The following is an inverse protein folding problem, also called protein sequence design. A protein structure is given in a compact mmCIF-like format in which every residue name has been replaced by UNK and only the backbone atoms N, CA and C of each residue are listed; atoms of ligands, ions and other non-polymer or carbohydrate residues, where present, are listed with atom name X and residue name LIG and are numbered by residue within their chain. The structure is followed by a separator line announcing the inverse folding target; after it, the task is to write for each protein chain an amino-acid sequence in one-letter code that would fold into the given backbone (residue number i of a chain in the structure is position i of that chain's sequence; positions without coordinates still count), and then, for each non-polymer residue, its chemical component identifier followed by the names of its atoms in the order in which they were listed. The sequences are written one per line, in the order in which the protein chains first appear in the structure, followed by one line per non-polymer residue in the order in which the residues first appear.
data_IF_698170069675
#
_entry.id   IF_698170069675
#
_cell.length_a   1.000
_cell.length_b   1.000
_cell.length_c   1.000
_cell.angle_alpha   90.00
_cell.angle_beta   90.00
_cell.angle_gamma   90.00
#
_symmetry.space_group_name_H-M   'P 1'
#
loop_
_entity.id
_entity.type
_entity.pdbx_description
1 polymer ?
#
# COMPACT_ATOMS: atom_id res chain seq x y z
N UNK A 1 -10.11 -4.11 -4.99
CA UNK A 1 -9.61 -2.87 -5.46
C UNK A 1 -8.96 -3.04 -6.48
N UNK A 2 -9.58 -1.58 -7.22
CA UNK A 2 -9.15 -1.78 -9.12
C UNK A 2 -7.21 -1.14 -8.91
N UNK A 3 -6.53 -1.89 -10.00
CA UNK A 3 -5.36 -2.03 -10.31
C UNK A 3 -4.80 -0.89 -10.80
N UNK A 4 -3.66 -0.34 -10.17
CA UNK A 4 -3.35 1.09 -10.43
C UNK A 4 -2.01 0.68 -11.34
N UNK A 5 -1.72 -0.26 -12.03
CA UNK A 5 -0.68 -0.19 -13.02
C UNK A 5 -0.80 -1.77 -13.37
N UNK A 6 -0.70 -1.61 -14.65
CA UNK A 6 -0.98 -2.87 -15.83
C UNK A 6 0.20 -4.10 -15.30
N UNK A 7 0.12 -5.20 -14.90
CA UNK A 7 0.24 -6.34 -14.32
C UNK A 7 1.80 -6.95 -15.44
N UNK A 8 0.92 -6.44 -16.85
CA UNK A 8 2.13 -6.95 -18.04
C UNK A 8 3.24 -6.68 -17.90
N UNK A 9 3.58 -5.68 -17.45
CA UNK A 9 4.72 -5.00 -17.11
C UNK A 9 5.76 -5.76 -15.99
N UNK A 10 5.18 -6.38 -15.36
CA UNK A 10 5.46 -7.07 -14.07
C UNK A 10 6.74 -8.41 -14.62
N UNK A 11 7.64 -8.10 -14.25
CA UNK A 11 8.96 -8.82 -14.89
C UNK A 11 8.91 -10.21 -13.59
N UNK A 12 9.23 -11.34 -13.84
CA UNK A 12 9.10 -12.51 -13.05
C UNK A 12 11.00 -12.42 -12.50
N UNK A 13 10.88 -12.54 -11.40
CA UNK A 13 12.04 -12.42 -10.63
C UNK A 13 12.94 -14.07 -10.98
N UNK A 14 13.43 -14.01 -10.57
CA UNK A 14 15.21 -15.04 -11.16
C UNK A 14 14.95 -15.87 -9.50
N UNK A 15 13.92 -16.52 -9.55
CA UNK A 15 14.19 -17.67 -8.52
C UNK A 15 15.40 -18.74 -8.29
N UNK A 16 16.29 -18.63 -9.27
CA UNK A 16 17.61 -18.95 -9.00
C UNK A 16 18.85 -18.43 -8.11
N UNK A 17 18.12 -17.12 -8.06
CA UNK A 17 19.78 -15.85 -7.28
C UNK A 17 19.38 -16.68 -5.95
N UNK A 18 20.57 -16.08 -5.09
CA UNK A 18 20.92 -16.45 -3.94
C UNK A 18 20.04 -15.15 -2.78
N UNK A 19 19.67 -14.68 -3.40
CA UNK A 19 18.30 -14.21 -2.79
C UNK A 19 17.13 -14.87 -2.87
N UNK A 20 16.67 -15.81 -3.11
CA UNK A 20 16.21 -16.51 -2.94
C UNK A 20 16.31 -17.89 -2.75
N UNK A 21 17.52 -18.16 -1.84
CA UNK A 21 18.27 -19.29 -1.27
C UNK A 21 17.68 -20.17 -0.15
N UNK A 22 16.96 -19.04 0.44
CA UNK A 22 16.48 -19.31 1.85
C UNK A 22 15.19 -19.78 1.93
N UNK A 23 14.45 -18.85 0.83
CA UNK A 23 13.17 -19.38 0.57
C UNK A 23 12.79 -20.81 -0.34
N UNK A 24 13.76 -20.99 -1.17
CA UNK A 24 14.38 -22.94 -1.79
C UNK A 24 14.33 -23.76 -0.56
N UNK A 25 14.89 -23.24 0.36
CA UNK A 25 15.58 -24.03 1.42
C UNK A 25 15.01 -24.39 2.06
N UNK A 26 13.88 -23.74 2.32
CA UNK A 26 12.35 -23.98 3.68
C UNK A 26 11.56 -24.98 2.61
N UNK A 27 11.58 -24.29 1.37
CA UNK A 27 10.44 -25.43 0.20
C UNK A 27 10.84 -26.82 0.15
N UNK A 28 12.33 -26.77 0.27
CA UNK A 28 12.81 -28.02 -0.30
C UNK A 28 12.82 -29.24 1.29
N UNK A 29 13.01 -28.21 2.20
CA UNK A 29 12.40 -28.94 3.40
C UNK A 29 11.19 -29.35 3.52
N UNK A 30 10.45 -29.05 3.52
CA UNK A 30 8.46 -28.52 3.69
C UNK A 30 8.36 -29.68 3.05
N UNK A 31 8.05 -29.68 1.28
CA UNK A 31 7.99 -30.43 0.78
C UNK A 31 8.40 -31.57 -0.02
N UNK A 32 9.53 -31.79 0.94
CA UNK A 32 10.65 -32.80 0.29
C UNK A 32 10.96 -32.82 -1.77
N UNK A 33 11.20 -31.65 -2.07
CA UNK A 33 11.14 -30.96 -3.32
C UNK A 33 13.14 -30.92 -3.35
N UNK A 34 13.20 -31.11 -4.90
CA UNK A 34 14.73 -30.85 -4.83
C UNK A 34 14.51 -29.05 -5.46
N UNK A 35 15.86 -28.52 -5.69
CA UNK A 35 15.87 -27.07 -5.64
C UNK A 35 15.82 -27.04 -6.70
N UNK A 36 15.91 -27.21 -8.12
CA UNK A 36 14.94 -27.33 -9.47
C UNK A 36 13.57 -26.99 -9.08
N UNK A 37 12.76 -28.28 -8.30
CA UNK A 37 11.53 -28.11 -8.08
C UNK A 37 11.34 -26.86 -7.34
N UNK A 38 11.63 -26.60 -6.37
CA UNK A 38 11.75 -25.46 -5.74
C UNK A 38 11.02 -23.97 -6.84
N UNK A 39 12.40 -23.93 -7.41
CA UNK A 39 12.35 -22.96 -8.35
C UNK A 39 11.24 -22.86 -9.01
N UNK A 40 11.25 -24.21 -9.69
CA UNK A 40 9.71 -24.42 -11.10
C UNK A 40 8.54 -23.90 -10.16
N UNK A 41 8.39 -24.32 -9.12
CA UNK A 41 7.32 -24.31 -8.33
C UNK A 41 7.22 -22.56 -7.66
N UNK A 42 8.01 -22.27 -7.35
CA UNK A 42 8.09 -20.35 -7.16
C UNK A 42 7.38 -19.94 -8.71
N UNK A 43 7.96 -20.04 -9.86
CA UNK A 43 7.73 -19.57 -11.25
C UNK A 43 6.60 -19.72 -11.42
N UNK A 44 6.02 -21.27 -11.06
CA UNK A 44 4.70 -21.24 -11.36
C UNK A 44 3.52 -20.29 -10.49
N UNK A 45 3.92 -20.25 -9.12
CA UNK A 45 3.20 -19.75 -8.32
C UNK A 45 2.95 -18.51 -9.05
N UNK A 46 3.95 -17.97 -9.60
CA UNK A 46 4.34 -16.48 -9.83
C UNK A 46 3.77 -15.75 -11.24
N UNK A 47 3.58 -16.63 -11.80
CA UNK A 47 2.79 -17.29 -13.16
C UNK A 47 1.39 -17.31 -13.11
N UNK A 48 0.77 -18.00 -12.45
CA UNK A 48 -0.33 -17.99 -11.60
C UNK A 48 -1.44 -16.70 -11.54
N UNK A 49 -0.38 -16.13 -10.20
CA UNK A 49 -0.85 -14.89 -9.94
C UNK A 49 -0.87 -13.93 -10.91
N UNK A 50 0.61 -13.26 -11.93
CA UNK A 50 0.70 -12.57 -13.02
C UNK A 50 -0.26 -12.82 -14.08
N UNK A 51 -1.18 -13.89 -14.04
CA UNK A 51 -1.90 -14.63 -14.96
C UNK A 51 -3.53 -13.67 -14.30
N UNK A 52 -3.54 -14.22 -13.70
CA UNK A 52 -4.74 -13.79 -12.69
C UNK A 52 -4.80 -11.93 -12.61
N UNK A 53 -3.86 -11.21 -12.33
CA UNK A 53 -3.97 -9.87 -12.86
C UNK A 53 -4.14 -9.43 -13.57
N UNK A 54 -3.54 -9.73 -14.71
CA UNK A 54 -3.59 -9.50 -15.99
C UNK A 54 -5.22 -9.53 -16.27
N UNK A 55 -5.66 -10.67 -15.96
CA UNK A 55 -7.46 -11.06 -16.38
C UNK A 55 -8.46 -10.05 -15.27
N UNK A 56 -7.88 -9.49 -14.48
CA UNK A 56 -8.21 -8.44 -13.57
C UNK A 56 -8.29 -7.48 -13.99
N UNK A 57 -7.43 -6.68 -14.74
CA UNK A 57 -6.90 -5.30 -15.20
C UNK A 57 -7.81 -5.80 -16.63
N UNK A 58 -7.80 -6.65 -17.59
CA UNK A 58 -8.16 -6.35 -18.49
C UNK A 58 -10.08 -6.20 -18.27
N UNK A 59 -10.58 -7.16 -17.20
CA UNK A 59 -12.22 -6.64 -17.04
C UNK A 59 -11.78 -5.18 -16.59
N UNK A 60 -11.10 -4.50 -16.08
CA UNK A 60 -11.36 -3.45 -15.81
C UNK A 60 -10.91 -2.39 -16.79
N UNK A 61 -10.17 -2.76 -17.49
CA UNK A 61 -10.22 -1.74 -18.29
C UNK A 61 -11.68 -2.06 -19.29
N UNK A 62 -12.18 -3.02 -19.34
CA UNK A 62 -13.35 -3.32 -20.66
C UNK A 62 -14.60 -2.31 -19.40
N UNK A 63 -14.88 -2.74 -18.05
CA UNK A 63 -16.13 -1.77 -17.74
C UNK A 63 -15.67 -0.29 -17.84
N UNK A 64 -14.13 0.39 -17.33
CA UNK A 64 -14.05 1.64 -17.85
C UNK A 64 -14.62 2.31 -19.40
N UNK A 65 -14.42 1.12 -20.12
CA UNK A 65 -14.38 1.14 -21.29
C UNK A 65 -16.26 1.79 -21.37
N UNK A 66 -16.83 0.02 -21.21
CA UNK A 66 -18.06 0.32 -21.13
C UNK A 66 -18.86 1.82 -20.37
N UNK A 67 -18.17 2.48 -19.13
CA UNK A 67 -18.95 3.25 -17.97
C UNK A 67 -18.89 4.41 -19.14
N UNK A 68 -17.43 4.83 -19.61
CA UNK A 68 -17.39 6.13 -20.58
C UNK A 68 -17.97 5.95 -21.87
N UNK A 69 -18.16 4.66 -22.54
CA UNK A 69 -19.78 4.88 -23.70
C UNK A 69 -20.98 5.03 -23.38
N UNK A 70 -21.38 4.52 -21.96
CA UNK A 70 -22.53 4.93 -21.42
C UNK A 70 -22.88 6.19 -20.83
N UNK A 71 -21.91 7.15 -20.50
CA UNK A 71 -22.14 8.18 -20.20
C UNK A 71 -21.85 9.17 -21.71
N UNK A 72 -20.60 8.91 -22.36
CA UNK A 72 -21.34 9.48 -23.49
C UNK A 72 -22.57 10.02 -24.59
N UNK A 73 -23.22 8.42 -24.39
CA UNK A 73 -24.56 7.94 -25.00
C UNK A 73 -25.46 8.48 -24.04
N UNK A 74 -25.24 8.96 -22.59
CA UNK A 74 -26.34 9.50 -22.33
C UNK A 74 -26.17 11.18 -22.33
N UNK A 75 -24.70 12.00 -22.65
CA UNK A 75 -24.40 13.29 -22.45
C UNK A 75 -24.76 13.71 -23.87
N UNK A 76 -24.96 13.12 -25.12
CA UNK A 76 -25.22 13.59 -26.36
C UNK A 76 -26.48 13.88 -26.61
N UNK A 77 -27.61 13.58 -26.39
CA UNK A 77 -29.21 13.65 -25.88
C UNK A 77 -29.14 15.26 -25.53
N UNK A 78 -28.51 14.99 -24.45
CA UNK A 78 -28.98 16.65 -23.38
C UNK A 78 -28.10 18.00 -23.83
N UNK A 79 -26.75 17.50 -24.30
CA UNK A 79 -26.00 18.49 -24.78
C UNK A 79 -26.75 19.09 -26.48
N UNK A 80 -27.20 17.86 -26.73
CA UNK A 80 -28.21 18.82 -28.19
C UNK A 80 -29.44 19.70 -27.86
N UNK A 81 -29.83 19.00 -26.82
CA UNK A 81 -31.13 20.02 -26.17
C UNK A 81 -31.13 21.00 -25.84
N UNK A 82 -29.76 21.26 -25.05
CA UNK A 82 -29.48 22.23 -24.95
C UNK A 82 -28.63 23.47 -25.82
N UNK A 83 -27.91 23.04 -27.06
CA UNK A 83 -27.81 23.64 -27.66
C UNK A 83 -28.69 24.64 -29.06
N UNK A 84 -29.71 23.36 -28.96
CA UNK A 84 -30.86 23.72 -30.26
C UNK A 84 -31.96 25.38 -29.85
N UNK A 85 -31.58 25.30 -28.69
CA UNK A 85 -32.51 26.63 -28.53
C UNK A 85 -31.39 27.78 -28.58
N UNK A 86 -29.79 27.40 -28.30
CA UNK A 86 -28.99 28.68 -28.12
C UNK A 86 -28.51 29.13 -29.91
N UNK A 87 -28.54 27.62 -30.74
CA UNK A 87 -28.09 28.12 -31.89
C UNK A 87 -29.26 29.02 -32.48
N UNK A 88 -30.46 28.71 -32.40
CA UNK A 88 -32.18 29.14 -33.11
C UNK A 88 -31.79 30.77 -32.77
N UNK A 89 -31.53 30.75 -31.26
CA UNK A 89 -31.87 32.44 -30.78
C UNK A 89 -30.48 33.25 -31.42
N UNK A 90 -29.25 32.42 -31.55
CA UNK A 90 -28.00 33.31 -32.18
C UNK A 90 -28.32 33.62 -33.61
N UNK A 91 -28.87 32.41 -34.39
CA UNK A 91 -29.39 32.82 -36.03
C UNK A 91 -30.81 33.94 -36.22
N UNK A 92 -31.67 34.05 -35.14
CA UNK A 92 -32.62 35.24 -34.92
C UNK A 92 -32.24 36.69 -34.38
N UNK A 93 -30.74 36.84 -33.91
CA UNK A 93 -30.07 37.66 -33.75
C UNK A 93 -29.20 38.47 -34.84
N UNK A 94 -28.83 36.83 -35.58
CA UNK A 94 -27.48 37.72 -36.89
C UNK A 94 -28.53 37.82 -38.26
N UNK A 95 -29.77 37.38 -38.44
CA UNK A 95 -30.60 37.91 -39.24
C UNK A 95 -30.37 39.08 -39.83
N UNK A 96 -31.17 40.17 -38.93
CA UNK A 96 -31.18 41.41 -38.69
C UNK A 96 -30.14 42.22 -38.99
N UNK A 97 -29.01 41.85 -38.67
CA UNK A 97 -27.70 42.49 -38.84
C UNK A 97 -26.87 42.33 -40.12
N UNK A 98 -26.99 41.05 -40.03
CA UNK A 98 -26.71 40.83 -41.58
C UNK A 98 -27.61 41.80 -42.85
N UNK A 99 -28.45 41.91 -42.77
CA UNK A 99 -29.93 42.83 -43.69
C UNK A 99 -29.06 44.37 -43.60
N UNK A 100 -28.46 44.54 -42.44
CA UNK A 100 -28.10 45.84 -42.24
C UNK A 100 -26.57 46.30 -41.95
N UNK A 101 -25.94 44.95 -42.65
CA UNK A 101 -24.70 45.21 -42.85
C UNK A 101 -24.71 45.08 -45.01
N UNK A 102 -25.63 44.86 -45.39
CA UNK A 102 -26.23 44.82 -46.90
C UNK A 102 -26.35 46.43 -47.40
N UNK A 103 -27.14 46.98 -46.52
CA UNK A 103 -27.10 48.16 -46.81
C UNK A 103 -25.97 49.61 -46.71
N UNK A 104 -25.01 48.83 -46.42
CA UNK A 104 -23.57 50.15 -45.41
C UNK A 104 -22.42 49.83 -46.44
N UNK A 105 -23.11 49.43 -48.07
CA UNK A 105 -21.47 48.92 -48.81
C UNK A 105 -21.20 50.64 -49.39
N UNK A 106 -20.65 51.62 -49.51
CA UNK A 106 -20.35 52.98 -49.95
C UNK A 106 -18.05 52.49 -49.66
N UNK A 107 -17.42 53.11 -50.45
CA UNK A 107 -15.84 53.17 -49.78
C UNK A 107 -15.14 54.50 -49.58
N UNK A 108 -14.66 54.45 -48.67
CA UNK A 108 -13.03 55.28 -48.53
C UNK A 108 -13.34 56.32 -47.89
N UNK A 109 -12.24 56.32 -47.11
CA UNK A 109 -10.94 56.48 -46.91
C UNK A 109 -10.13 56.46 -45.43
N UNK A 110 -9.21 55.56 -45.35
CA UNK A 110 -8.68 56.02 -43.83
C UNK A 110 -7.94 57.73 -43.77
N UNK A 111 -7.42 58.09 -42.83
CA UNK A 111 -6.54 58.93 -42.21
C UNK A 111 -6.08 58.12 -40.63
N UNK A 112 -4.85 58.54 -40.61
CA UNK A 112 -3.34 58.24 -39.75
C UNK A 112 -3.63 58.61 -38.51
N UNK A 113 -2.71 57.62 -37.35
CA UNK A 113 -2.02 58.22 -36.14
C UNK A 113 -2.67 58.95 -34.94
N UNK A 114 -2.28 58.48 -33.81
CA UNK A 114 -1.62 59.38 -32.79
C UNK A 114 -1.61 58.93 -31.60
N UNK A 115 -0.25 58.38 -30.77
CA UNK A 115 0.36 58.50 -29.81
C UNK A 115 0.25 57.09 -28.64
N UNK A 116 1.01 56.37 -28.77
CA UNK A 116 1.24 55.75 -27.12
C UNK A 116 1.37 57.30 -26.51
N UNK A 117 0.93 56.67 -25.01
CA UNK A 117 2.26 56.33 -24.13
C UNK A 117 1.88 55.15 -23.26
N UNK A 118 2.75 54.39 -22.91
CA UNK A 118 3.29 53.76 -22.12
C UNK A 118 2.45 53.04 -20.77
N UNK A 119 3.07 51.45 -20.51
CA UNK A 119 2.05 50.76 -19.35
C UNK A 119 2.90 50.90 -17.83
N UNK A 120 2.18 51.35 -17.04
CA UNK A 120 2.69 51.27 -15.24
C UNK A 120 3.30 49.59 -14.81
N UNK A 121 4.14 49.88 -14.26
CA UNK A 121 4.89 48.82 -13.88
C UNK A 121 4.32 48.01 -12.88
N UNK A 122 4.73 47.27 -12.32
CA UNK A 122 3.97 45.95 -11.27
C UNK A 122 4.98 46.22 -9.44
N UNK A 123 4.01 47.16 -8.74
CA UNK A 123 4.73 47.15 -7.54
C UNK A 123 5.24 45.80 -6.95
N UNK A 124 6.16 45.97 -6.25
CA UNK A 124 6.89 44.92 -5.34
C UNK A 124 7.11 45.20 -3.91
N UNK A 125 6.10 44.50 -3.84
CA UNK A 125 5.96 44.69 -2.18
C UNK A 125 7.54 43.69 -0.93
N UNK A 126 8.41 44.29 -0.72
CA UNK A 126 9.21 43.91 0.28
C UNK A 126 8.70 43.47 1.62
N UNK A 127 8.55 42.33 1.90
CA UNK A 127 8.47 41.79 3.23
C UNK A 127 9.91 41.64 3.66
N UNK A 128 9.63 42.49 4.94
CA UNK A 128 10.92 42.65 5.74
C UNK A 128 10.45 41.14 6.57
N UNK A 129 11.73 40.26 6.86
CA UNK A 129 12.01 39.09 8.08
C UNK A 129 13.32 39.52 8.57
N UNK A 130 12.91 40.33 9.97
CA UNK A 130 14.00 39.92 10.99
C UNK A 130 13.64 38.68 11.95
N UNK A 131 14.54 37.58 11.87
CA UNK A 131 14.61 36.86 13.00
C UNK A 131 15.88 36.45 12.93
N UNK A 132 16.84 36.49 13.74
CA UNK A 132 18.38 35.67 13.34
C UNK A 132 18.32 35.38 14.98
N UNK A 133 17.85 34.03 14.76
CA UNK A 133 18.50 33.23 15.78
C UNK A 133 19.71 32.51 14.95
N UNK A 134 20.81 32.74 15.80
CA UNK A 134 22.07 31.27 15.17
C UNK A 134 21.44 30.16 15.64
N UNK A 135 22.15 29.21 14.83
CA UNK A 135 21.81 28.07 14.75
C UNK A 135 23.46 27.36 15.37
N UNK A 136 23.08 26.99 16.29
CA UNK A 136 24.45 26.40 17.48
C UNK A 136 24.77 25.46 16.66
N UNK A 137 26.16 25.37 16.09
CA UNK A 137 26.81 24.66 14.95
C UNK A 137 26.91 23.53 15.68
N UNK A 138 26.17 22.64 15.50
CA UNK A 138 26.29 20.96 15.99
C UNK A 138 27.25 20.53 15.14
N UNK A 139 28.49 19.86 15.13
CA UNK A 139 29.31 19.30 14.57
C UNK A 139 28.97 18.20 13.70
N UNK A 140 28.13 17.90 12.72
CA UNK A 140 27.66 17.06 11.51
C UNK A 140 29.31 15.94 11.70
N UNK A 141 29.40 15.06 12.08
CA UNK A 141 30.31 14.02 11.53
C UNK A 141 29.82 13.26 10.20
N UNK A 142 29.88 14.31 9.49
CA UNK A 142 29.22 13.88 7.89
C UNK A 142 30.53 12.51 7.31
N UNK A 143 29.53 11.46 7.36
CA UNK A 143 30.53 10.50 6.47
C UNK A 143 30.99 10.94 5.26
N UNK A 144 31.78 10.12 4.64
CA UNK A 144 32.69 10.67 3.41
C UNK A 144 31.74 9.72 2.50
N UNK A 145 32.06 10.24 1.24
CA UNK A 145 31.44 9.55 0.18
C UNK A 145 31.74 8.81 -0.91
N UNK A 146 31.51 7.36 -0.55
CA UNK A 146 31.77 6.88 -1.74
C UNK A 146 32.45 7.44 -3.34
N UNK A 147 33.11 8.38 -3.91
CA UNK A 147 33.50 8.50 -4.81
C UNK A 147 33.05 7.40 -6.03
N UNK A 148 32.42 7.95 -7.38
CA UNK A 148 31.95 6.67 -8.20
C UNK A 148 30.89 5.70 -8.18
N UNK A 149 29.89 5.74 -6.28
CA UNK A 149 29.36 5.32 -6.23
C UNK A 149 27.96 6.10 -6.74
N UNK A 150 27.40 5.60 -7.69
CA UNK A 150 26.04 5.90 -8.07
C UNK A 150 24.77 5.70 -7.45
N UNK A 151 23.56 6.41 -7.54
CA UNK A 151 22.53 6.29 -6.66
C UNK A 151 21.78 4.67 -6.94
N UNK A 152 21.35 3.93 -5.81
CA UNK A 152 20.97 3.07 -6.26
C UNK A 152 19.65 2.71 -6.99
N UNK A 153 19.44 2.38 -8.22
CA UNK A 153 18.16 1.99 -8.75
C UNK A 153 16.92 1.73 -8.75
N UNK A 154 17.02 1.63 -6.73
CA UNK A 154 15.51 0.90 -6.39
C UNK A 154 15.57 1.81 -5.13
N UNK A 155 14.64 2.19 -4.85
CA UNK A 155 14.98 3.23 -3.70
C UNK A 155 15.18 2.42 -2.75
N UNK A 156 15.29 3.25 -1.51
CA UNK A 156 16.13 1.94 -0.08
C UNK A 156 14.28 1.87 0.49
N UNK A 157 14.20 0.42 1.23
CA UNK A 157 13.15 -0.41 0.89
C UNK A 157 12.29 -0.08 2.31
N UNK A 158 10.95 0.67 2.33
CA UNK A 158 10.05 0.89 3.28
C UNK A 158 10.39 0.35 4.57
N UNK A 159 10.74 0.67 5.59
CA UNK A 159 11.17 -0.49 6.71
C UNK A 159 9.80 0.01 7.91
N UNK A 160 9.66 -1.21 8.78
CA UNK A 160 8.78 -1.03 9.54
C UNK A 160 9.14 0.16 10.98
N UNK A 161 7.88 0.46 11.15
CA UNK A 161 8.06 1.45 12.42
C UNK A 161 9.53 0.93 13.70
N UNK A 162 9.87 2.08 14.18
CA UNK A 162 11.24 1.57 15.02
C UNK A 162 10.31 1.08 16.44
N UNK A 163 9.02 1.59 16.84
CA UNK A 163 8.03 0.93 17.89
C UNK A 163 7.84 -0.97 17.51
N UNK A 164 7.02 -1.02 16.57
CA UNK A 164 6.93 -2.70 16.15
C UNK A 164 8.45 -3.17 16.14
N UNK A 165 9.94 -2.64 15.34
CA UNK A 165 10.98 -3.32 16.07
C UNK A 165 11.37 -3.36 17.48
N UNK A 166 11.12 -2.92 17.55
CA UNK A 166 11.47 -2.70 19.18
C UNK A 166 10.72 -3.79 19.88
N UNK A 167 9.43 -3.63 19.63
CA UNK A 167 8.36 -4.59 20.30
C UNK A 167 9.25 -6.16 19.78
N UNK A 168 9.62 -6.64 18.53
CA UNK A 168 10.11 -7.59 17.98
C UNK A 168 11.36 -8.35 18.61
N UNK A 169 12.04 -7.07 19.58
CA UNK A 169 13.21 -7.48 20.04
C UNK A 169 13.20 -7.69 21.57
N UNK A 170 12.08 -6.90 21.98
CA UNK A 170 11.42 -7.64 22.95
C UNK A 170 10.57 -8.46 23.45
N UNK A 171 10.82 -9.72 22.00
CA UNK A 171 9.42 -11.19 22.23
C UNK A 171 8.78 -10.55 22.41
N UNK A 172 8.14 -9.32 21.95
CA UNK A 172 6.31 -9.00 22.39
C UNK A 172 5.69 -9.22 21.13
N UNK A 173 4.59 -9.23 21.13
CA UNK A 173 3.43 -9.71 19.92
C UNK A 173 3.41 -8.44 19.45
N UNK A 174 3.52 -8.07 18.11
CA UNK A 174 3.31 -7.40 17.53
C UNK A 174 2.68 -7.44 15.99
N UNK A 175 1.71 -6.63 15.53
CA UNK A 175 0.58 -7.19 15.10
C UNK A 175 0.91 -6.96 13.54
N UNK A 176 0.43 -7.79 12.70
CA UNK A 176 1.07 -7.96 11.44
C UNK A 176 1.07 -6.81 10.41
N UNK A 177 -0.03 -5.76 10.85
CA UNK A 177 -0.67 -4.21 10.37
C UNK A 177 1.37 -3.66 10.22
N UNK A 178 1.89 -3.60 11.10
CA UNK A 178 3.40 -2.92 11.07
C UNK A 178 4.23 -3.08 9.97
N UNK A 179 4.01 -4.73 9.46
CA UNK A 179 4.96 -5.36 8.13
C UNK A 179 4.28 -4.74 7.27
N UNK A 180 3.12 -4.56 6.52
CA UNK A 180 2.22 -4.44 5.97
C UNK A 180 3.09 -3.20 5.03
N UNK A 181 2.37 -2.78 3.40
CA UNK A 181 3.41 -2.08 2.82
C UNK A 181 3.37 -0.66 3.15
N UNK A 182 1.48 -0.37 3.24
CA UNK A 182 0.66 1.11 4.13
C UNK A 182 1.47 1.08 5.43
N UNK A 183 1.67 0.10 6.26
CA UNK A 183 2.41 0.83 7.73
C UNK A 183 3.30 1.23 7.60
N UNK A 184 4.46 0.52 6.64
CA UNK A 184 5.66 1.02 6.16
C UNK A 184 5.96 2.76 5.50
N UNK A 185 5.19 2.84 4.44
CA UNK A 185 4.93 4.03 4.19
C UNK A 185 4.83 5.15 5.16
N UNK A 186 3.38 4.89 6.47
CA UNK A 186 3.37 5.84 6.65
C UNK A 186 4.31 5.82 7.53
N UNK A 187 5.12 4.65 8.89
CA UNK A 187 6.05 5.00 9.64
C UNK A 187 6.99 5.70 9.09
N UNK A 188 7.25 5.31 7.70
CA UNK A 188 8.54 6.66 7.04
C UNK A 188 7.56 7.80 6.85
N UNK A 189 6.64 7.81 6.79
CA UNK A 189 6.23 9.62 6.66
C UNK A 189 6.36 10.22 8.23
N UNK A 190 5.60 9.39 9.37
CA UNK A 190 5.97 10.15 10.39
C UNK A 190 7.06 10.15 11.14
N UNK A 191 8.08 9.29 10.66
CA UNK A 191 9.43 9.47 11.16
C UNK A 191 10.25 10.64 11.19
N UNK A 192 9.90 11.05 9.48
CA UNK A 192 10.47 12.03 9.19
C UNK A 192 9.92 13.09 9.43
N UNK A 193 7.99 13.03 9.88
CA UNK A 193 7.78 14.50 10.49
C UNK A 193 8.06 14.68 12.05
N UNK A 194 7.85 13.80 12.69
CA UNK A 194 8.61 14.07 13.96
C UNK A 194 9.81 14.02 14.38
N UNK A 195 10.98 14.47 13.85
CA UNK A 195 11.99 14.72 14.18
C UNK A 195 12.37 16.27 14.97
N UNK A 196 10.83 16.55 15.65
CA UNK A 196 11.12 18.03 16.58
C UNK A 196 9.91 18.07 17.46
N UNK A 197 8.92 17.37 17.90
CA UNK A 197 7.86 17.94 18.25
C UNK A 197 7.75 17.17 19.89
N UNK A 198 8.38 15.89 20.12
CA UNK A 198 8.64 15.99 21.61
C UNK A 198 9.60 14.84 21.80
N UNK A 199 10.74 14.42 23.16
CA UNK A 199 11.10 13.73 22.98
C UNK A 199 10.89 12.92 24.70
N UNK A 200 11.48 12.12 25.10
CA UNK A 200 10.80 11.34 26.40
C UNK A 200 12.70 10.93 26.85
N UNK A 201 12.84 10.49 28.41
CA UNK A 201 13.94 10.41 28.68
C UNK A 201 13.49 8.82 28.77
N UNK A 202 14.70 7.84 28.08
CA UNK A 202 14.73 6.35 29.15
C UNK A 202 16.29 6.13 29.29
N UNK A 203 16.09 5.20 30.22
CA UNK A 203 17.26 5.04 31.15
C UNK A 203 18.30 3.68 29.93
N UNK A 204 18.68 3.83 29.40
CA UNK A 204 19.53 2.94 28.61
C UNK A 204 21.26 2.85 29.09
N UNK A 205 20.93 1.84 29.77
CA UNK A 205 22.42 1.18 30.32
C UNK A 205 23.58 2.27 31.21
N UNK A 206 22.36 2.41 32.09
CA UNK A 206 22.71 3.51 33.35
C UNK A 206 22.71 5.38 32.72
N UNK A 207 23.08 5.37 31.54
CA UNK A 207 22.96 6.59 30.55
C UNK A 207 21.84 7.02 30.59
N UNK A 208 21.21 8.24 31.12
CA UNK A 208 19.81 9.23 30.67
C UNK A 208 19.68 9.18 28.80
N UNK A 209 19.15 8.93 28.22
CA UNK A 209 18.90 9.12 26.86
C UNK A 209 17.49 9.62 26.39
N UNK A 210 17.64 10.39 25.55
CA UNK A 210 16.92 11.19 24.99
C UNK A 210 16.25 10.50 23.84
N UNK A 211 15.30 10.09 23.93
CA UNK A 211 14.53 9.32 22.37
C UNK A 211 13.21 10.16 22.04
N UNK A 212 13.17 10.20 20.71
CA UNK A 212 11.61 10.85 20.45
C UNK A 212 10.45 9.88 20.66
N UNK A 213 8.79 11.07 21.38
CA UNK A 213 7.80 9.64 21.73
C UNK A 213 7.32 9.09 20.67
N UNK A 214 7.34 9.16 19.55
CA UNK A 214 6.99 8.62 18.04
C UNK A 214 7.79 7.52 18.19
N UNK A 215 8.83 7.47 18.28
CA UNK A 215 9.55 5.55 18.25
C UNK A 215 8.99 5.17 19.33
N UNK A 216 8.02 4.96 20.64
CA UNK A 216 7.22 4.48 21.41
C UNK A 216 5.91 4.24 21.09
N UNK A 217 5.37 5.19 20.30
CA UNK A 217 3.89 5.59 20.08
C UNK A 217 3.45 4.34 19.22
N UNK A 218 2.82 3.49 19.41
CA UNK A 218 1.93 2.71 18.46
C UNK A 218 0.72 3.76 17.31
N UNK A 219 0.54 2.90 16.49
CA UNK A 219 0.59 3.33 14.87
C UNK A 219 -1.45 3.76 15.56
N UNK A 220 -2.27 4.92 15.14
CA UNK A 220 -3.26 4.78 15.72
C UNK A 220 -4.35 4.70 14.66
N UNK A 221 -3.85 3.88 13.22
CA UNK A 221 -4.56 2.82 12.17
C UNK A 221 -3.94 1.53 12.75
N UNK A 222 -3.23 1.18 13.39
CA UNK A 222 -2.96 -0.42 13.90
C UNK A 222 -4.34 -1.44 13.90
N UNK A 223 -4.36 -2.19 12.70
CA UNK A 223 -5.42 -3.07 13.07
C UNK A 223 -4.64 -4.22 13.79
N UNK A 224 -6.51 -5.09 14.08
CA UNK A 224 -6.02 -6.27 14.41
C UNK A 224 -5.74 -7.32 13.15
N UNK A 225 -4.54 -8.48 13.58
CA UNK A 225 -4.11 -9.31 12.43
C UNK A 225 -5.41 -10.10 11.92
N UNK A 226 -7.00 -10.19 12.71
CA UNK A 226 -8.42 -10.77 11.88
C UNK A 226 -8.57 -9.96 10.43
N UNK A 227 -8.50 -8.67 11.05
CA UNK A 227 -9.41 -7.55 9.63
C UNK A 227 -7.83 -6.86 8.36
N UNK A 228 -7.14 -8.17 8.50
CA UNK A 228 -6.34 -7.67 7.42
C UNK A 228 -6.49 -8.46 6.33
N UNK A 229 -6.49 -7.80 4.67
CA UNK A 229 -6.61 -8.52 4.00
C UNK A 229 -5.38 -10.24 3.23
N UNK A 230 -5.91 -10.88 2.49
CA UNK A 230 -4.82 -12.20 2.69
C UNK A 230 -3.56 -11.38 1.61
N UNK A 231 -4.15 -10.72 1.06
CA UNK A 231 -2.46 -9.54 0.19
C UNK A 231 -1.80 -9.30 1.69
N UNK A 232 -2.33 -8.52 2.22
CA UNK A 232 -1.90 -7.82 3.13
C UNK A 232 -0.75 -8.47 4.08
N UNK A 233 -1.46 -9.73 4.56
CA UNK A 233 -0.72 -10.70 5.14
C UNK A 233 0.04 -11.30 4.52
N UNK A 234 0.31 -11.34 3.57
CA UNK A 234 1.05 -12.47 2.27
C UNK A 234 2.71 -11.68 1.79
N UNK A 235 2.21 -9.79 2.12
CA UNK A 235 3.15 -8.72 2.12
C UNK A 235 3.92 -9.15 3.14
N UNK A 236 3.30 -9.07 4.64
CA UNK A 236 3.87 -8.47 5.56
C UNK A 236 4.05 -9.67 6.58
N UNK A 237 4.05 -10.49 6.24
CA UNK A 237 5.13 -11.98 6.98
C UNK A 237 6.48 -12.29 6.56
N UNK A 238 6.37 -11.73 5.25
CA UNK A 238 7.72 -12.09 4.72
C UNK A 238 8.74 -10.84 5.08
N UNK A 239 8.30 -9.77 5.12
CA UNK A 239 9.05 -8.57 6.44
C UNK A 239 8.69 -8.97 7.59
N UNK A 240 7.95 -9.33 8.45
CA UNK A 240 7.97 -9.77 9.70
C UNK A 240 9.16 -10.81 10.11
N UNK A 241 9.10 -11.97 9.50
CA UNK A 241 10.09 -13.12 9.18
C UNK A 241 11.44 -12.25 9.26
N UNK A 242 11.90 -11.44 7.69
CA UNK A 242 13.42 -11.09 7.73
C UNK A 242 13.51 -10.40 9.56
N UNK A 243 12.68 -9.04 9.84
CA UNK A 243 12.76 -8.55 10.58
C UNK A 243 13.29 -9.72 12.18
N UNK A 244 12.43 -10.66 12.35
CA UNK A 244 12.82 -11.23 13.68
C UNK A 244 14.19 -12.16 13.32
N UNK A 245 14.79 -12.73 12.10
CA UNK A 245 16.08 -12.79 11.84
C UNK A 245 16.92 -11.56 11.97
N UNK A 246 16.89 -10.65 11.52
CA UNK A 246 17.38 -9.50 11.82
C UNK A 246 17.54 -8.97 13.77
N UNK A 247 16.46 -9.10 14.05
CA UNK A 247 16.63 -9.09 15.93
C UNK A 247 17.18 -10.30 16.44
N UNK A 248 17.54 -11.22 15.72
CA UNK A 248 18.60 -12.38 16.33
C UNK A 248 17.39 -13.67 17.00
N UNK A 249 16.05 -13.82 16.41
CA UNK A 249 15.37 -14.73 16.99
C UNK A 249 15.86 -16.59 16.63
N UNK A 250 15.55 -17.11 17.43
CA UNK A 250 16.35 -18.62 17.19
C UNK A 250 15.81 -19.05 16.07
N UNK A 251 16.78 -20.03 15.47
CA UNK A 251 16.25 -20.18 13.74
C UNK A 251 14.81 -21.35 13.99
N UNK A 252 14.78 -22.10 14.82
CA UNK A 252 13.59 -22.49 15.04
C UNK A 252 12.19 -22.32 15.25
N UNK A 253 11.94 -21.03 15.39
CA UNK A 253 10.90 -20.15 15.58
C UNK A 253 10.73 -19.92 14.21
N UNK A 254 11.23 -19.41 13.61
CA UNK A 254 11.51 -18.40 12.52
C UNK A 254 11.34 -18.90 11.79
N UNK A 255 11.37 -20.63 11.20
CA UNK A 255 11.46 -21.64 10.55
C UNK A 255 10.26 -22.04 10.55
N UNK A 256 9.80 -22.75 11.59
CA UNK A 256 8.60 -22.72 12.12
C UNK A 256 7.95 -21.88 11.19
N UNK A 257 7.51 -21.11 11.71
CA UNK A 257 6.79 -19.33 11.42
C UNK A 257 7.00 -19.50 10.12
N UNK A 258 7.88 -19.43 9.24
CA UNK A 258 8.24 -19.73 7.46
C UNK A 258 7.52 -20.75 7.34
N UNK A 259 7.19 -22.27 7.71
CA UNK A 259 6.98 -23.59 7.00
C UNK A 259 5.27 -23.25 7.00
N UNK A 260 4.62 -22.50 8.68
CA UNK A 260 3.46 -22.47 9.05
C UNK A 260 2.95 -21.65 7.58
N UNK A 261 3.26 -20.39 7.26
CA UNK A 261 2.88 -19.32 6.04
C UNK A 261 2.86 -20.09 4.95
N UNK A 262 3.86 -21.01 4.30
CA UNK A 262 4.04 -21.32 3.36
C UNK A 262 3.08 -22.98 2.89
N UNK A 263 2.26 -23.32 4.30
CA UNK A 263 1.29 -24.46 4.21
C UNK A 263 0.36 -23.84 3.57
N UNK A 264 -0.15 -22.62 4.51
CA UNK A 264 -1.21 -21.38 4.57
C UNK A 264 -1.46 -21.17 2.84
N UNK A 265 -0.25 -20.92 2.50
CA UNK A 265 0.10 -20.25 1.25
C UNK A 265 -1.23 -21.74 -0.03
N UNK A 266 -0.19 -22.71 0.13
CA UNK A 266 -0.38 -23.74 -0.61
C UNK A 266 -1.68 -24.88 0.13
N UNK A 267 -2.48 -24.01 0.87
CA UNK A 267 -4.04 -24.75 1.41
C UNK A 267 -5.08 -24.83 0.85
N UNK A 268 -5.58 -26.23 0.56
CA UNK A 268 -6.92 -26.13 -0.85
C UNK A 268 -7.63 -25.43 -0.43
N UNK A 269 -8.01 -25.22 0.91
CA UNK A 269 -9.08 -23.98 1.42
C UNK A 269 -9.18 -22.88 0.71
N UNK A 270 -7.86 -22.11 0.18
CA UNK A 270 -7.71 -20.96 -0.84
C UNK A 270 -8.64 -20.74 -2.30
N UNK A 271 -8.68 -22.02 -2.38
CA UNK A 271 -9.14 -21.85 -3.84
C UNK A 271 -10.98 -21.95 -3.44
N UNK A 272 -11.82 -22.31 -2.51
CA UNK A 272 -12.87 -21.89 -1.80
C UNK A 272 -12.95 -20.56 -1.51
N UNK A 273 -14.49 -20.32 -1.67
CA UNK A 273 -14.89 -19.03 -1.81
C UNK A 273 -15.05 -18.60 -0.10
N UNK A 274 -14.39 -17.32 -0.19
CA UNK A 274 -14.16 -17.11 1.50
C UNK A 274 -13.00 -17.47 1.80
N UNK A 275 -12.03 -18.42 1.10
CA UNK A 275 -11.43 -19.40 1.65
C UNK A 275 -9.84 -18.27 2.46
N UNK A 276 -9.96 -17.64 1.87
CA UNK A 276 -8.88 -16.82 1.91
C UNK A 276 -9.23 -15.52 3.43
N UNK A 277 -10.02 -15.39 3.43
CA UNK A 277 -10.43 -14.82 5.13
C UNK A 277 -10.79 -15.96 6.15
N UNK A 278 -11.23 -17.27 5.87
CA UNK A 278 -10.93 -18.52 6.48
C UNK A 278 -9.58 -18.58 7.58
N UNK A 279 -8.51 -18.62 6.43
CA UNK A 279 -6.90 -18.32 6.74
C UNK A 279 -6.60 -16.85 7.27
N UNK A 280 -7.19 -16.00 7.21
CA UNK A 280 -6.46 -14.60 7.63
C UNK A 280 -7.22 -14.94 9.24
N UNK A 281 -8.16 -15.24 9.31
CA UNK A 281 -8.76 -15.65 11.09
C UNK A 281 -8.10 -16.58 11.53
N UNK A 282 -8.13 -17.96 10.74
CA UNK A 282 -6.94 -18.99 11.23
C UNK A 282 -5.78 -18.50 11.88
N UNK A 283 -4.81 -18.00 11.05
CA UNK A 283 -3.31 -17.63 11.25
C UNK A 283 -3.82 -16.34 12.19
N UNK A 284 -4.38 -15.38 12.69
CA UNK A 284 -4.36 -14.53 13.17
C UNK A 284 -4.34 -14.96 14.92
N UNK A 285 -5.44 -16.24 14.89
CA UNK A 285 -5.31 -16.70 16.23
C UNK A 285 -4.72 -17.80 16.25
N UNK A 286 -4.00 -18.80 15.87
CA UNK A 286 -3.52 -19.48 16.18
C UNK A 286 -1.83 -18.85 16.50
N UNK A 287 -1.01 -17.77 15.27
CA UNK A 287 -0.07 -16.64 15.94
C UNK A 287 -0.16 -16.09 16.94
N UNK A 288 -1.26 -15.47 17.24
CA UNK A 288 -1.13 -14.52 18.53
C UNK A 288 -1.24 -15.58 19.79
N UNK A 289 -1.57 -16.82 19.66
CA UNK A 289 -1.59 -17.76 20.84
C UNK A 289 -0.43 -18.50 21.36
N UNK A 290 0.00 -18.44 20.23
CA UNK A 290 2.14 -19.13 19.54
C UNK A 290 2.66 -18.12 20.45
N UNK A 291 2.68 -16.94 19.91
CA UNK A 291 3.57 -15.46 20.61
C UNK A 291 3.36 -15.53 22.29
N UNK A 292 1.86 -15.99 22.66
CA UNK A 292 1.77 -15.79 24.26
C UNK A 292 2.58 -17.27 24.82
N UNK A 293 2.44 -18.69 24.48
CA UNK A 293 3.63 -19.43 24.52
C UNK A 293 4.90 -19.19 24.63
N UNK A 294 5.40 -18.50 23.39
CA UNK A 294 7.17 -18.23 23.85
C UNK A 294 7.26 -17.04 24.63
N UNK A 295 6.63 -16.10 24.41
CA UNK A 295 6.74 -14.98 25.38
C UNK A 295 6.74 -15.23 27.24
N UNK A 296 6.55 -16.53 27.25
CA UNK A 296 6.09 -16.97 28.99
C UNK A 296 4.93 -16.16 29.04
N UNK A 297 3.68 -15.91 28.61
CA UNK A 297 2.64 -14.98 29.00
C UNK A 297 1.61 -16.04 29.81
N UNK A 298 1.51 -17.26 28.71
CA UNK A 298 0.86 -18.32 29.34
C UNK A 298 1.67 -19.74 29.94
N UNK A 299 1.10 -20.60 30.72
CA UNK A 299 1.41 -21.70 31.59
C UNK A 299 1.71 -22.61 30.31
N UNK A 300 1.43 -22.58 29.58
CA UNK A 300 1.22 -23.59 28.17
C UNK A 300 2.82 -23.67 26.94
N UNK A 301 3.12 -24.55 26.94
CA UNK A 301 4.67 -25.03 26.39
C UNK A 301 4.63 -24.19 25.19
N UNK A 302 5.36 -23.62 24.03
CA UNK A 302 4.99 -23.17 22.94
C UNK A 302 5.16 -24.32 21.84
N UNK A 303 3.94 -24.51 21.06
CA UNK A 303 3.83 -25.52 20.11
C UNK A 303 4.10 -25.02 18.71
N UNK A 304 4.77 -26.06 18.13
CA UNK A 304 5.21 -25.90 16.60
C UNK A 304 4.20 -25.35 15.79
N UNK A 305 4.18 -23.96 15.32
CA UNK A 305 3.01 -23.55 14.71
C UNK A 305 2.94 -23.84 13.05
N UNK A 306 3.66 -24.87 12.75
CA UNK A 306 4.93 -25.09 11.37
C UNK A 306 2.88 -26.25 11.30
N UNK A 307 2.54 -27.01 12.50
CA UNK A 307 1.44 -28.24 12.37
C UNK A 307 0.18 -27.14 12.13
N UNK A 308 -0.39 -27.42 10.89
CA UNK A 308 -1.78 -26.83 10.72
C UNK A 308 -2.46 -27.76 11.27
N UNK A 309 -3.59 -27.35 11.83
CA UNK A 309 -4.73 -27.77 12.85
C UNK A 309 -5.76 -28.45 11.98
N UNK A 310 -6.11 -28.89 11.12
CA UNK A 310 -7.11 -29.28 9.85
C UNK A 310 -8.21 -28.97 10.79
N UNK A 311 -8.78 -30.00 12.17
CA UNK A 311 -10.06 -29.78 12.59
C UNK A 311 -10.49 -28.28 13.09
N UNK A 312 -9.16 -27.77 13.64
CA UNK A 312 -9.53 -25.80 14.23
C UNK A 312 -9.64 -25.18 12.60
N UNK A 313 -9.16 -25.49 11.58
CA UNK A 313 -9.10 -24.74 10.38
C UNK A 313 -10.41 -24.55 9.85
N UNK A 314 -11.05 -26.25 9.86
CA UNK A 314 -12.76 -26.61 9.09
C UNK A 314 -13.09 -25.75 10.29
N UNK A 315 -13.20 -25.74 11.53
CA UNK A 315 -13.94 -25.02 12.72
C UNK A 315 -14.55 -23.20 12.51
N UNK A 316 -13.21 -23.08 11.91
CA UNK A 316 -12.91 -21.60 11.57
C UNK A 316 -13.67 -21.39 10.37
N UNK A 317 -13.75 -22.03 9.58
CA UNK A 317 -14.20 -22.19 8.35
C UNK A 317 -15.89 -22.22 8.21
N UNK A 318 -16.42 -23.08 9.50
CA UNK A 318 -17.65 -23.12 9.40
C UNK A 318 -18.49 -22.03 10.46
N UNK A 319 -17.51 -21.70 11.38
CA UNK A 319 -17.58 -20.41 12.18
C UNK A 319 -17.94 -19.37 10.74
N UNK A 320 -17.30 -18.68 10.02
CA UNK A 320 -16.96 -17.57 9.23
C UNK A 320 -18.74 -18.34 8.29
N UNK A 321 -18.91 -18.80 7.68
CA UNK A 321 -20.10 -19.31 7.05
C UNK A 321 -21.14 -19.10 7.62
N UNK A 322 -21.47 -19.42 9.12
CA UNK A 322 -22.42 -19.58 9.60
C UNK A 322 -22.70 -17.64 9.96
N UNK A 323 -21.58 -16.88 10.19
CA UNK A 323 -21.36 -15.60 10.67
C UNK A 323 -22.15 -15.08 9.13
N UNK A 324 -21.93 -15.17 8.32
CA UNK A 324 -22.23 -14.94 6.69
C UNK A 324 -23.62 -15.28 6.72
N UNK A 325 -24.65 -16.51 6.87
CA UNK A 325 -25.69 -16.55 6.69
C UNK A 325 -26.28 -15.97 7.60
N UNK A 326 -26.04 -15.92 8.78
CA UNK A 326 -26.90 -14.99 9.71
C UNK A 326 -27.01 -13.11 9.77
N UNK A 327 -25.73 -12.86 9.00
CA UNK A 327 -25.55 -11.60 8.29
C UNK A 327 -26.51 -11.39 6.88
N UNK A 328 -26.74 -12.34 6.23
CA UNK A 328 -27.69 -12.29 5.08
C UNK A 328 -29.39 -12.19 5.54
N UNK A 329 -28.97 -13.54 6.64
CA UNK A 329 -30.42 -13.28 6.83
C UNK A 329 -30.91 -12.36 7.75
N UNK A 330 -30.33 -11.56 8.89
CA UNK A 330 -31.02 -10.26 9.25
C UNK A 330 -30.77 -9.05 8.36
N UNK A 331 -30.38 -9.25 6.95
CA UNK A 331 -30.40 -7.92 6.08
C UNK A 331 -31.60 -8.00 5.28
N UNK A 332 -31.54 -9.31 5.06
CA UNK A 332 -33.14 -9.81 4.24
C UNK A 332 -34.47 -9.55 4.75
N UNK A 333 -34.33 -9.71 6.33
CA UNK A 333 -35.38 -8.75 7.20
C UNK A 333 -35.72 -7.37 7.63
N UNK A 334 -35.18 -6.50 7.21
CA UNK A 334 -34.84 -5.15 6.89
C UNK A 334 -35.46 -4.53 5.94
N UNK A 335 -35.49 -5.12 5.13
CA UNK A 335 -36.49 -4.50 3.76
C UNK A 335 -37.67 -5.36 3.06
#
# INVERSE_FOLDING_TARGET
MPLEQDPRQNIRPNYGDAQYQEVRGVMMAALTLTHEEAIRQLEEAWDLRNIRLIAEWDQQQQQQQQQQQQQQQQQQPQQQQQQQPQQQQQQQLQQPQQQQQQQLNHPGPLPQQLNEPEPPQPLADAIEAQDNVAPATRKIKLRDFQANRAVSSIAAPARPSNYALKKLADFEYVELYYFTAEACKDAARTERSVAGEAFTLTKLDEVMALKPIASFRSSAKAVSDELLTWTDVSIAKTKLIKHMVEAGWPPKFTEALAAFYLKLDMHAIREQEGGEEVLVRYQAEVRREWWNAVSGKSDDEPFDISIINEERLQRTASLLLYQKQCLLSKRSVIQ
#
